data_IF_981895331609
#
_entry.id   IF_981895331609
#
_cell.length_a   1.000
_cell.length_b   1.000
_cell.length_c   1.000
_cell.angle_alpha   90.00
_cell.angle_beta   90.00
_cell.angle_gamma   90.00
#
_symmetry.space_group_name_H-M   'P 1'
#
loop_
_entity.id
_entity.type
_entity.pdbx_description
1 polymer ?
#
# COMPACT_ATOMS: atom_id res chain seq x y z
N UNK A 1 -7.08 6.03 8.43
CA UNK A 1 -6.29 6.95 7.98
C UNK A 1 -6.16 6.97 6.54
N UNK A 2 -5.84 8.77 5.85
CA UNK A 2 -5.92 9.25 5.09
C UNK A 2 -4.78 8.83 3.97
N UNK A 3 -4.73 8.65 2.65
CA UNK A 3 -3.29 8.50 2.17
C UNK A 3 -2.19 9.45 2.25
N UNK A 4 -2.69 10.64 2.14
CA UNK A 4 -1.74 11.82 2.88
C UNK A 4 -1.00 11.18 4.05
N UNK A 5 -1.66 11.07 5.10
CA UNK A 5 -1.36 11.08 6.59
C UNK A 5 -0.46 9.29 6.48
N UNK A 6 -0.90 8.35 5.76
CA UNK A 6 -0.19 7.03 5.50
C UNK A 6 0.78 7.36 4.85
N UNK A 7 1.46 8.00 3.52
CA UNK A 7 2.34 8.84 2.97
C UNK A 7 3.50 9.38 4.08
N UNK A 8 2.82 10.09 4.72
CA UNK A 8 4.22 11.17 5.61
C UNK A 8 4.70 9.76 6.86
N UNK A 9 3.86 9.00 7.44
CA UNK A 9 4.31 8.31 8.71
C UNK A 9 5.12 7.20 7.64
N UNK A 10 4.80 6.73 6.72
CA UNK A 10 6.08 5.44 5.73
C UNK A 10 7.41 6.66 5.51
N UNK A 11 6.80 7.57 5.44
CA UNK A 11 8.09 8.92 5.35
C UNK A 11 8.92 8.91 6.23
N UNK A 12 8.19 9.31 7.19
CA UNK A 12 8.94 9.28 8.57
C UNK A 12 9.82 8.61 9.25
N UNK A 13 9.46 7.05 8.86
CA UNK A 13 9.86 5.59 8.94
C UNK A 13 10.48 5.12 7.95
N UNK A 14 11.34 6.17 6.81
CA UNK A 14 11.82 5.33 5.97
C UNK A 14 13.32 6.30 5.89
N UNK A 15 14.21 5.74 5.90
CA UNK A 15 15.53 6.65 5.81
C UNK A 15 16.04 6.93 4.44
N UNK A 16 15.56 6.10 3.33
CA UNK A 16 15.69 6.55 2.32
C UNK A 16 14.91 7.12 1.18
N UNK A 17 13.58 7.38 1.55
CA UNK A 17 12.84 7.63 0.58
C UNK A 17 12.83 9.15 1.12
N UNK A 18 12.95 10.23 0.23
CA UNK A 18 12.98 11.51 -0.12
C UNK A 18 11.77 12.23 -0.78
N UNK A 19 10.89 11.61 -1.48
CA UNK A 19 9.70 12.20 -2.04
C UNK A 19 8.28 11.33 -1.44
N UNK A 20 7.34 12.18 -1.04
CA UNK A 20 5.94 11.27 -0.95
C UNK A 20 5.16 10.81 -2.10
N UNK A 21 5.95 11.28 -3.83
CA UNK A 21 5.70 10.27 -4.75
C UNK A 21 6.19 8.93 -4.58
N UNK A 22 7.71 8.68 -4.17
CA UNK A 22 8.66 7.48 -4.20
C UNK A 22 7.97 6.99 -3.07
N UNK A 23 7.51 7.25 -1.80
CA UNK A 23 6.66 6.35 -1.00
C UNK A 23 5.47 6.32 -1.65
N UNK A 24 4.18 6.79 -1.86
CA UNK A 24 3.56 5.88 -2.81
C UNK A 24 4.24 4.80 -3.47
N UNK A 25 4.75 5.26 -4.28
CA UNK A 25 5.04 4.39 -5.50
C UNK A 25 5.42 2.84 -4.87
N UNK A 26 6.54 2.63 -3.78
CA UNK A 26 6.90 1.88 -3.24
C UNK A 26 6.08 0.64 -2.33
N UNK A 27 5.42 2.10 -1.34
CA UNK A 27 4.41 0.90 -1.01
C UNK A 27 2.83 0.76 -2.03
N UNK A 28 2.77 1.10 -3.21
CA UNK A 28 1.75 0.71 -3.82
C UNK A 28 2.65 -0.81 -4.60
N UNK A 29 3.69 -0.82 -4.78
CA UNK A 29 4.69 -1.87 -5.31
C UNK A 29 5.02 -3.25 -4.32
N UNK A 30 4.85 -2.98 -2.79
CA UNK A 30 5.13 -3.31 -1.63
C UNK A 30 3.39 -4.41 -1.70
N UNK A 31 2.87 -3.41 -1.49
CA UNK A 31 1.41 -4.35 -1.31
C UNK A 31 0.57 -4.88 -2.55
N UNK A 32 1.11 -4.91 -3.74
CA UNK A 32 0.74 -5.41 -5.03
C UNK A 32 1.74 -7.22 -5.18
N UNK A 33 3.00 -6.72 -3.88
CA UNK A 33 4.01 -8.02 -4.37
C UNK A 33 3.60 -8.89 -3.11
N UNK A 34 2.89 -8.25 -1.83
CA UNK A 34 2.03 -8.91 -0.52
C UNK A 34 0.74 -10.03 -0.91
N UNK A 35 -0.03 -9.13 -1.86
CA UNK A 35 -1.26 -9.91 -2.50
C UNK A 35 -1.13 -10.70 -3.42
N UNK A 36 -0.11 -10.78 -4.24
CA UNK A 36 0.12 -12.74 -4.97
C UNK A 36 0.70 -13.03 -4.31
N UNK A 37 1.09 -12.86 -2.39
CA UNK A 37 1.38 -14.15 -1.55
C UNK A 37 0.46 -14.62 -0.56
N UNK A 38 -0.58 -13.89 -0.41
CA UNK A 38 -1.65 -14.29 0.17
C UNK A 38 -2.79 -14.87 -0.40
N UNK A 39 -3.86 -15.42 0.09
CA UNK A 39 -5.01 -15.94 0.10
C UNK A 39 -6.12 -14.24 -0.27
N UNK A 40 -7.12 -14.76 -1.50
CA UNK A 40 -7.38 -13.95 -1.55
C UNK A 40 -8.72 -13.26 -0.64
N UNK A 41 -8.91 -13.99 0.27
CA UNK A 41 -10.18 -13.35 1.82
C UNK A 41 -9.10 -12.79 2.11
N UNK A 42 -7.31 -13.01 1.94
CA UNK A 42 -6.71 -11.77 3.15
C UNK A 42 -6.41 -10.83 2.36
N UNK A 43 -6.37 -10.80 1.01
CA UNK A 43 -6.01 -9.35 0.66
C UNK A 43 -6.98 -8.53 0.51
N UNK A 44 -8.45 -9.10 0.01
CA UNK A 44 -9.75 -8.36 0.29
C UNK A 44 -9.44 -7.66 1.91
N UNK A 45 -9.40 -8.66 2.58
CA UNK A 45 -9.58 -8.09 4.22
C UNK A 45 -8.53 -7.09 4.74
N UNK A 46 -7.17 -7.14 3.87
CA UNK A 46 -6.69 -6.16 3.79
C UNK A 46 -6.46 -4.30 3.16
N UNK A 47 -7.45 -4.76 1.69
CA UNK A 47 -7.60 -3.61 1.54
C UNK A 47 -8.57 -2.79 1.89
N UNK A 48 -9.76 -3.14 2.91
CA UNK A 48 -10.71 -2.95 3.81
C UNK A 48 -10.09 -1.58 4.63
N UNK A 49 -8.65 -2.32 4.71
CA UNK A 49 -7.86 -1.54 6.21
C UNK A 49 -7.14 -0.50 5.71
N UNK A 50 -6.97 -0.27 4.17
CA UNK A 50 -5.99 0.58 3.51
C UNK A 50 -6.91 2.02 3.36
N UNK A 51 -6.34 2.87 2.88
CA UNK A 51 -6.71 4.31 2.39
C UNK A 51 -6.89 3.76 0.81
N UNK A 52 -8.33 4.29 0.33
CA UNK A 52 -8.65 3.75 -1.13
C UNK A 52 -7.40 3.65 -2.27
N UNK A 53 -6.67 4.52 -2.09
CA UNK A 53 -5.43 4.93 -3.19
C UNK A 53 -4.55 3.94 -3.28
N UNK A 54 -4.23 3.27 -1.96
CA UNK A 54 -3.31 2.04 -1.64
C UNK A 54 -4.06 0.67 -2.03
N UNK A 55 -5.40 0.90 -1.67
CA UNK A 55 -6.17 -0.33 -1.41
C UNK A 55 -6.25 -1.05 -3.18
N UNK A 56 -6.43 -0.09 -4.00
CA UNK A 56 -6.62 -0.56 -5.34
C UNK A 56 -5.25 -1.93 -5.62
N UNK A 57 -4.26 -1.44 -5.29
CA UNK A 57 -2.75 -2.27 -4.92
C UNK A 57 -2.80 -3.42 -5.04
N UNK A 58 -3.87 -4.05 -4.11
CA UNK A 58 -3.70 -5.02 -3.14
C UNK A 58 -5.18 -5.85 -4.34
N UNK A 59 -6.01 -5.05 -4.49
CA UNK A 59 -7.18 -6.48 -5.08
C UNK A 59 -7.16 -6.42 -6.90
N UNK A 60 -6.20 -5.02 -7.36
CA UNK A 60 -5.83 -5.74 -8.94
C UNK A 60 -4.70 -6.64 -9.06
N UNK A 61 -4.24 -7.11 -7.82
CA UNK A 61 -3.69 -8.64 -8.26
C UNK A 61 -4.46 -9.40 -7.90
N UNK A 62 -5.70 -9.91 -7.85
CA UNK A 62 -6.35 -10.94 -7.22
C UNK A 62 -7.40 -11.28 -8.73
N UNK A 63 -6.99 -10.75 -9.95
CA UNK A 63 -7.63 -10.57 -11.14
C UNK A 63 -6.59 -11.66 -12.51
#
# INVERSE_FOLDING_TARGET
>A
MNVETYVRKVQEESVDLDSEAKVFSASEATLSVLSRRITGGQAAGLADRLPEGLAVAVTAADG
#
